data_IF_857745417972
#
_entry.id   IF_857745417972
#
_cell.length_a   1.000
_cell.length_b   1.000
_cell.length_c   1.000
_cell.angle_alpha   90.00
_cell.angle_beta   90.00
_cell.angle_gamma   90.00
#
_symmetry.space_group_name_H-M   'P 1'
#
loop_
_entity.id
_entity.type
_entity.pdbx_description
1 polymer ?
#
# COMPACT_ATOMS: atom_id res chain seq x y z
N UNK A 1 -7.40 -17.45 7.34
CA UNK A 1 -7.46 -16.64 6.57
C UNK A 1 -6.23 -16.01 6.30
N UNK A 2 -5.74 -15.18 5.56
CA UNK A 2 -4.78 -14.42 5.56
C UNK A 2 -4.94 -13.06 4.67
N UNK A 3 -4.87 -12.25 5.21
CA UNK A 3 -4.95 -10.52 4.50
C UNK A 3 -3.69 -10.05 4.18
N UNK A 4 -2.96 -10.10 2.79
CA UNK A 4 -1.90 -9.37 2.40
C UNK A 4 -1.86 -8.10 2.66
N UNK A 5 -1.16 -7.26 3.08
CA UNK A 5 -0.76 -6.30 3.11
C UNK A 5 0.20 -5.04 2.45
N UNK A 6 -0.14 -4.17 1.67
CA UNK A 6 0.95 -3.22 1.38
C UNK A 6 0.46 -1.37 2.03
N UNK A 7 1.96 -0.93 2.43
CA UNK A 7 2.29 0.15 3.28
C UNK A 7 2.34 1.03 1.81
N UNK A 8 2.28 2.56 1.71
CA UNK A 8 2.06 2.96 0.64
C UNK A 8 2.73 4.26 1.90
N UNK A 9 3.98 5.21 0.63
CA UNK A 9 4.67 6.26 0.75
C UNK A 9 4.79 6.79 -0.40
N UNK A 10 4.22 7.93 -0.42
CA UNK A 10 4.12 8.87 -1.84
C UNK A 10 4.44 7.93 -2.95
N UNK A 11 3.11 6.95 -3.21
CA UNK A 11 2.62 5.59 -4.50
C UNK A 11 3.77 4.94 -4.23
N UNK A 12 4.90 4.33 -3.44
CA UNK A 12 5.72 3.61 -3.18
C UNK A 12 5.56 2.93 -2.00
N UNK A 13 5.44 1.25 -2.45
CA UNK A 13 5.33 0.90 -1.61
C UNK A 13 6.55 0.53 -0.92
N UNK A 14 6.37 0.25 0.79
CA UNK A 14 7.60 0.28 1.60
C UNK A 14 7.04 -0.51 2.94
N UNK A 15 8.11 -0.85 3.30
CA UNK A 15 7.83 -1.40 5.00
C UNK A 15 8.99 -0.71 5.62
N UNK A 16 8.06 -0.25 6.85
CA UNK A 16 8.57 0.52 7.79
C UNK A 16 9.72 -0.41 9.14
N UNK A 17 10.93 -0.61 9.58
CA UNK A 17 10.95 -0.98 10.69
C UNK A 17 10.20 -0.33 11.92
N UNK A 18 9.26 -1.55 12.91
CA UNK A 18 8.90 -0.96 14.13
C UNK A 18 8.10 0.36 13.32
N UNK A 19 7.39 0.68 12.20
CA UNK A 19 6.83 1.80 12.26
C UNK A 19 7.67 3.32 11.86
N UNK A 20 9.02 3.07 12.10
CA UNK A 20 9.89 4.41 12.32
C UNK A 20 10.47 4.60 10.23
N UNK A 21 9.77 5.71 9.91
CA UNK A 21 9.86 6.66 9.21
C UNK A 21 11.28 7.03 8.19
N UNK A 22 12.27 6.96 9.13
CA UNK A 22 13.15 6.92 9.02
C UNK A 22 14.54 5.84 8.81
N UNK A 23 12.98 4.18 8.60
CA UNK A 23 13.65 3.27 8.54
C UNK A 23 13.01 2.23 7.36
N UNK A 24 12.69 3.55 6.38
CA UNK A 24 12.22 2.19 5.23
C UNK A 24 13.29 1.40 4.28
N UNK A 25 12.10 0.51 3.83
CA UNK A 25 12.52 -0.59 2.70
C UNK A 25 11.50 -0.48 1.31
N UNK A 26 12.00 -0.17 0.09
CA UNK A 26 11.69 -0.01 -0.83
C UNK A 26 11.29 -1.13 -1.57
N UNK A 27 9.82 -1.31 -2.23
CA UNK A 27 9.61 -2.57 -3.17
C UNK A 27 9.11 -2.05 -4.20
N UNK A 28 9.12 -1.21 -4.88
CA UNK A 28 8.52 -0.68 -5.88
C UNK A 28 7.18 0.30 -5.93
N UNK A 29 7.05 1.02 -6.88
CA UNK A 29 6.54 2.37 -6.99
C UNK A 29 5.15 2.05 -7.65
N UNK A 30 4.86 0.73 -8.31
CA UNK A 30 4.08 -0.13 -8.73
C UNK A 30 3.31 -0.78 -7.78
N UNK A 31 2.32 -0.35 -6.82
CA UNK A 31 1.65 -1.21 -6.16
C UNK A 31 0.46 -2.40 -6.90
N UNK A 32 -0.58 -1.83 -8.26
CA UNK A 32 -1.19 -2.41 -8.43
C UNK A 32 -1.21 -3.51 -9.21
N UNK A 33 -0.13 -4.04 -9.76
CA UNK A 33 0.37 -5.34 -10.27
C UNK A 33 0.59 -6.03 -9.09
N UNK A 34 0.98 -5.83 -7.44
CA UNK A 34 1.41 -6.92 -6.46
C UNK A 34 -0.55 -7.09 -5.84
N UNK A 35 -1.23 -5.72 -5.72
CA UNK A 35 -2.57 -6.43 -5.46
C UNK A 35 -3.63 -7.18 -6.14
N UNK A 36 -3.18 -7.42 -7.55
CA UNK A 36 -3.19 -8.19 -8.83
C UNK A 36 -3.41 -9.83 -8.48
N UNK A 37 -1.41 -9.45 -8.13
CA UNK A 37 -0.57 -11.01 -7.71
C UNK A 37 -1.62 -11.61 -6.59
N UNK A 38 -1.79 -10.68 -5.47
CA UNK A 38 -2.46 -11.23 -4.39
C UNK A 38 -3.66 -11.89 -4.51
N UNK A 39 -4.59 -10.93 -5.45
CA UNK A 39 -5.75 -11.75 -5.55
C UNK A 39 -5.60 -12.62 -6.81
N UNK A 40 -4.95 -12.88 -7.56
CA UNK A 40 -4.74 -13.84 -8.27
C UNK A 40 -4.42 -15.31 -7.06
N UNK A 41 -3.43 -15.14 -6.47
CA UNK A 41 -3.35 -16.13 -5.65
C UNK A 41 -4.44 -16.74 -4.51
N UNK A 42 -5.64 -16.02 -4.66
CA UNK A 42 -7.02 -16.17 -3.92
C UNK A 42 -6.94 -15.66 -2.96
N UNK A 43 -6.27 -14.06 -2.17
CA UNK A 43 -6.99 -13.04 -1.31
C UNK A 43 -8.16 -12.65 -1.65
N UNK A 44 -8.72 -12.59 -1.02
CA UNK A 44 -9.79 -12.01 -1.09
C UNK A 44 -10.39 -11.14 -0.36
N UNK A 45 -9.15 -10.34 0.61
CA UNK A 45 -9.09 -9.45 1.42
C UNK A 45 -7.86 -8.55 1.41
N UNK A 46 -7.41 -7.88 0.98
CA UNK A 46 -6.49 -6.77 0.96
C UNK A 46 -6.40 -5.65 1.75
N UNK A 47 -5.01 -5.80 2.58
CA UNK A 47 -5.46 -4.68 4.03
C UNK A 47 -4.07 -3.43 3.07
N UNK A 48 -4.45 -1.77 3.02
CA UNK A 48 -3.69 -0.99 2.51
C UNK A 48 -3.71 0.03 3.88
N UNK A 49 -2.27 0.39 4.00
CA UNK A 49 -2.06 1.54 4.97
C UNK A 49 -1.55 2.85 4.20
N UNK A 50 -2.22 4.05 4.05
CA UNK A 50 -1.56 5.37 3.46
C UNK A 50 -0.86 5.82 4.51
N UNK A 51 0.22 5.77 4.74
CA UNK A 51 1.64 6.11 5.46
C UNK A 51 1.66 8.24 5.07
N UNK A 52 1.50 7.92 4.17
CA UNK A 52 1.45 9.79 3.58
C UNK A 52 0.76 10.23 4.34
N UNK A 53 -0.71 9.84 4.53
CA UNK A 53 -2.30 10.47 4.92
C UNK A 53 -2.01 10.40 6.80
N UNK A 54 -0.75 9.13 6.52
CA UNK A 54 -0.95 8.80 8.47
C UNK A 54 -0.17 9.64 9.10
N UNK A 55 0.77 10.23 7.94
CA UNK A 55 1.78 11.16 8.72
C UNK A 55 1.59 12.79 8.54
N UNK A 56 0.38 12.87 7.53
CA UNK A 56 -0.39 14.45 7.52
C UNK A 56 -1.10 14.10 6.84
N UNK A 57 -2.76 14.07 7.63
CA UNK A 57 -3.79 13.71 6.93
C UNK A 57 -4.40 14.64 6.14
N UNK A 58 -3.53 15.85 5.74
CA UNK A 58 -3.90 16.38 4.28
C UNK A 58 -3.07 16.20 3.15
N UNK A 59 -2.43 14.96 3.14
CA UNK A 59 -1.46 14.73 2.48
C UNK A 59 -1.44 13.21 1.66
N UNK A 60 -3.15 12.57 2.08
CA UNK A 60 -3.42 11.43 1.95
C UNK A 60 -4.11 11.29 0.55
N UNK A 61 -3.18 10.05 -0.11
CA UNK A 61 -3.05 9.42 -1.44
C UNK A 61 -4.57 9.18 -2.09
N UNK A 62 -5.88 9.75 -1.48
CA UNK A 62 -7.13 9.32 -2.02
C UNK A 62 -7.33 8.85 -3.25
N UNK A 63 -6.65 9.94 -4.63
CA UNK A 63 -6.73 9.48 -5.86
C UNK A 63 -5.90 7.95 -6.43
N UNK A 64 -5.03 7.76 -5.71
CA UNK A 64 -3.83 6.33 -5.97
C UNK A 64 -5.37 5.23 -4.83
N UNK A 65 -5.45 5.21 -4.27
CA UNK A 65 -6.47 4.32 -3.13
C UNK A 65 -7.87 4.16 -4.23
N UNK A 66 -8.21 5.24 -4.94
CA UNK A 66 -9.56 4.81 -5.84
C UNK A 66 -8.92 4.19 -7.13
N UNK A 67 -7.67 3.80 -7.33
CA UNK A 67 -7.08 2.90 -8.33
C UNK A 67 -7.20 1.69 -7.89
N UNK A 68 -6.31 1.83 -7.07
CA UNK A 68 -6.07 0.24 -6.48
C UNK A 68 -7.69 -0.32 -6.08
N UNK A 69 -8.49 0.21 -5.50
CA UNK A 69 -10.23 -0.67 -4.99
C UNK A 69 -10.23 -0.86 -6.06
N UNK A 70 -10.35 0.22 -7.42
CA UNK A 70 -11.31 -0.01 -8.60
C UNK A 70 -10.33 -0.98 -9.35
N UNK A 71 -9.47 -1.74 -9.44
CA UNK A 71 -8.15 -2.85 -9.99
C UNK A 71 -7.82 -1.92 -11.26
N UNK A 72 -7.80 -0.97 -11.83
CA UNK A 72 -7.58 0.27 -12.89
C UNK A 72 -7.04 1.34 -12.56
#
# INVERSE_FOLDING_TARGET
>A
MIIPALDLIDGTVVRLHQGDYGKQRDYGNDPLPRLQDYAAQGAEVLHLVDLTGAKDPAKRQIPLIKTLVAGR
#
